data_IF_081315509240
#
_entry.id   IF_081315509240
#
_cell.length_a   1.000
_cell.length_b   1.000
_cell.length_c   1.000
_cell.angle_alpha   90.00
_cell.angle_beta   90.00
_cell.angle_gamma   90.00
#
_symmetry.space_group_name_H-M   'P 1'
#
loop_
_entity.id
_entity.type
_entity.pdbx_description
1 polymer ?
#
# COMPACT_ATOMS: atom_id res chain seq x y z
N UNK A 1 -6.49 -23.91 -13.72
CA UNK A 1 -6.38 -22.43 -13.43
C UNK A 1 -6.71 -22.67 -11.61
N UNK A 2 -6.02 -21.88 -11.13
CA UNK A 2 -5.86 -21.74 -9.58
C UNK A 2 -7.26 -21.16 -9.47
N UNK A 3 -7.81 -21.35 -8.20
CA UNK A 3 -8.98 -21.23 -7.38
C UNK A 3 -8.62 -20.48 -6.16
N UNK A 4 -9.12 -19.56 -5.70
CA UNK A 4 -9.04 -18.66 -4.52
C UNK A 4 -10.64 -18.04 -4.38
N UNK A 5 -11.81 -18.34 -2.88
CA UNK A 5 -12.86 -17.77 -2.72
C UNK A 5 -12.64 -16.53 -2.83
N UNK A 6 -12.09 -15.82 -2.79
CA UNK A 6 -11.89 -14.12 -2.20
C UNK A 6 -11.60 -13.72 -3.78
N UNK A 7 -10.40 -14.49 -4.43
CA UNK A 7 -10.13 -13.64 -5.64
C UNK A 7 -11.28 -13.97 -6.67
N UNK A 8 -11.63 -15.25 -6.68
CA UNK A 8 -13.12 -15.13 -7.54
C UNK A 8 -13.96 -14.66 -7.16
N UNK A 9 -14.22 -14.65 -5.85
CA UNK A 9 -15.29 -13.42 -5.66
C UNK A 9 -14.95 -12.37 -6.07
N UNK A 10 -13.88 -11.54 -5.64
CA UNK A 10 -14.16 -10.34 -6.07
C UNK A 10 -13.43 -9.73 -7.37
N UNK A 11 -13.17 -11.05 -8.33
CA UNK A 11 -13.34 -10.81 -10.05
C UNK A 11 -14.49 -11.16 -10.57
N UNK A 12 -15.60 -12.16 -9.18
CA UNK A 12 -16.91 -12.03 -9.77
C UNK A 12 -18.42 -10.60 -9.70
N UNK A 13 -17.58 -10.03 -8.49
CA UNK A 13 -18.46 -8.66 -8.26
C UNK A 13 -18.10 -7.44 -9.11
N UNK A 14 -16.75 -7.80 -10.14
CA UNK A 14 -16.50 -6.82 -11.11
C UNK A 14 -17.10 -6.95 -12.29
N UNK A 15 -17.01 -8.36 -12.71
CA UNK A 15 -17.87 -9.02 -13.74
C UNK A 15 -19.28 -8.76 -13.72
N UNK A 16 -19.86 -8.92 -12.87
CA UNK A 16 -21.78 -8.23 -12.43
C UNK A 16 -22.19 -7.28 -12.39
N UNK A 17 -20.93 -5.94 -12.56
CA UNK A 17 -20.89 -5.01 -12.65
C UNK A 17 -21.59 -4.51 -10.97
N UNK A 18 -21.29 -4.96 -10.40
CA UNK A 18 -21.63 -4.54 -8.42
C UNK A 18 -20.36 -3.92 -8.37
N UNK A 19 -19.35 -4.01 -8.63
CA UNK A 19 -18.69 -2.99 -8.01
C UNK A 19 -17.31 -2.67 -9.39
N UNK A 20 -17.11 -1.11 -9.46
CA UNK A 20 -16.38 -0.63 -10.54
C UNK A 20 -15.26 -0.84 -10.43
N UNK A 21 -14.17 -0.91 -11.16
CA UNK A 21 -12.41 -0.95 -11.63
C UNK A 21 -12.36 0.10 -12.53
N UNK A 22 -11.16 1.21 -11.76
CA UNK A 22 -10.35 1.36 -12.90
C UNK A 22 -9.10 0.68 -13.81
N UNK A 23 -8.75 1.37 -14.81
CA UNK A 23 -8.09 1.42 -15.75
C UNK A 23 -6.69 0.02 -15.50
N UNK A 24 -6.17 0.45 -14.35
CA UNK A 24 -4.97 -0.40 -13.38
C UNK A 24 -5.87 -2.01 -12.87
N UNK A 25 -6.57 -1.49 -12.50
CA UNK A 25 -7.03 -3.32 -11.62
C UNK A 25 -7.89 -3.87 -12.83
N UNK A 26 -8.47 -3.40 -14.11
CA UNK A 26 -8.88 -4.24 -15.08
C UNK A 26 -7.65 -5.12 -15.84
N UNK A 27 -6.62 -4.39 -15.66
CA UNK A 27 -5.77 -4.81 -16.30
C UNK A 27 -4.72 -6.02 -15.05
N UNK A 28 -5.10 -6.01 -13.85
CA UNK A 28 -4.83 -6.51 -12.78
C UNK A 28 -5.59 -7.93 -13.25
N UNK A 29 -6.78 -7.27 -13.25
CA UNK A 29 -7.90 -8.90 -13.73
C UNK A 29 -6.89 -9.58 -14.99
N UNK A 30 -6.79 -8.87 -16.10
CA UNK A 30 -5.89 -9.46 -17.05
C UNK A 30 -4.63 -10.22 -17.33
N UNK A 31 -3.75 -9.53 -16.44
CA UNK A 31 -2.47 -10.35 -16.04
C UNK A 31 -2.93 -11.17 -15.05
N UNK A 32 -3.90 -11.62 -13.93
CA UNK A 32 -3.96 -11.97 -13.19
C UNK A 32 -4.42 -14.00 -13.68
N UNK A 33 -5.03 -13.61 -14.91
CA UNK A 33 -5.77 -14.79 -15.41
C UNK A 33 -4.88 -14.88 -16.19
N UNK A 34 -3.62 -14.38 -17.26
CA UNK A 34 -2.92 -14.80 -18.46
C UNK A 34 -1.96 -15.34 -17.44
N UNK A 35 -1.08 -14.79 -16.57
CA UNK A 35 0.04 -15.17 -16.16
C UNK A 35 0.00 -15.61 -14.89
N UNK A 36 -1.06 -15.57 -13.62
CA UNK A 36 -0.87 -15.77 -12.46
C UNK A 36 -1.70 -16.89 -12.02
N UNK A 37 -3.18 -17.37 -12.43
CA UNK A 37 -4.19 -18.15 -11.96
C UNK A 37 -4.19 -19.22 -13.42
N UNK A 38 -3.73 -18.77 -14.16
CA UNK A 38 -3.30 -20.08 -15.27
C UNK A 38 -2.38 -21.13 -14.89
N UNK A 39 -1.25 -20.52 -13.82
CA UNK A 39 -0.37 -21.62 -13.56
C UNK A 39 -0.83 -22.87 -12.91
N UNK A 40 -0.01 -23.89 -12.95
CA UNK A 40 -0.07 -24.90 -11.89
C UNK A 40 0.86 -24.89 -10.83
N UNK A 41 2.20 -24.24 -10.90
CA UNK A 41 3.04 -24.15 -10.05
C UNK A 41 3.11 -23.59 -9.05
N UNK A 42 1.53 -23.01 -8.82
CA UNK A 42 1.42 -21.83 -7.54
C UNK A 42 0.24 -22.43 -6.57
N UNK A 43 0.38 -22.26 -5.46
CA UNK A 43 -1.01 -22.52 -5.13
C UNK A 43 -1.32 -21.28 -3.51
N UNK A 44 -2.80 -21.00 -3.08
CA UNK A 44 -2.83 -20.38 -2.06
C UNK A 44 -2.98 -21.07 -1.01
N UNK A 45 -2.43 -19.99 0.25
CA UNK A 45 -2.43 -20.82 1.43
C UNK A 45 -3.67 -20.71 2.00
N UNK A 46 -4.27 -21.60 1.42
CA UNK A 46 -6.18 -21.24 2.45
C UNK A 46 -6.26 -21.27 4.10
N UNK A 47 -5.47 -21.88 4.53
CA UNK A 47 -5.50 -22.11 6.16
C UNK A 47 -4.84 -20.63 6.30
N UNK A 48 -3.69 -20.51 6.45
CA UNK A 48 -3.22 -19.10 6.44
C UNK A 48 -4.14 -18.10 5.92
N UNK A 49 -4.54 -17.69 4.67
CA UNK A 49 -5.35 -17.18 4.43
C UNK A 49 -6.76 -16.70 5.48
N UNK A 50 -7.47 -18.07 5.36
CA UNK A 50 -8.51 -17.86 6.89
C UNK A 50 -8.20 -17.60 7.81
N UNK A 51 -6.72 -17.87 9.01
CA UNK A 51 -6.61 -17.54 9.52
C UNK A 51 -6.52 -16.08 10.12
N UNK A 52 -5.43 -15.87 9.33
CA UNK A 52 -5.35 -14.05 8.86
C UNK A 52 -6.29 -13.70 8.95
N UNK A 53 -7.66 -13.98 7.93
CA UNK A 53 -8.75 -13.01 7.86
C UNK A 53 -9.78 -13.44 9.09
N UNK A 54 -9.64 -14.00 9.84
CA UNK A 54 -10.17 -14.61 10.91
C UNK A 54 -10.17 -13.72 12.30
N UNK A 55 -8.34 -13.77 12.29
CA UNK A 55 -7.45 -12.67 13.14
C UNK A 55 -8.01 -11.44 13.19
N UNK A 56 -7.98 -10.78 12.16
CA UNK A 56 -8.31 -9.42 11.85
C UNK A 56 -9.61 -9.14 12.22
N UNK A 57 -10.82 -9.83 11.41
CA UNK A 57 -12.01 -9.58 11.64
C UNK A 57 -12.70 -9.58 13.25
N UNK A 58 -11.81 -10.94 14.00
CA UNK A 58 -11.66 -10.87 15.66
C UNK A 58 -11.19 -10.02 16.25
N UNK A 59 -9.74 -9.19 15.83
CA UNK A 59 -9.43 -8.50 16.80
C UNK A 59 -9.54 -6.96 16.16
N UNK A 60 -9.47 -6.74 15.21
CA UNK A 60 -9.66 -5.45 14.57
C UNK A 60 -10.97 -4.75 13.98
N UNK A 61 -10.93 -5.20 12.85
CA UNK A 61 -12.28 -4.61 12.32
C UNK A 61 -12.75 -6.09 10.92
N UNK A 62 -13.94 -6.00 10.79
CA UNK A 62 -14.59 -6.42 9.83
C UNK A 62 -13.87 -6.31 8.53
N UNK A 63 -13.72 -7.11 7.51
CA UNK A 63 -12.85 -7.29 6.14
C UNK A 63 -13.55 -7.15 5.14
N UNK A 64 -13.62 -5.99 4.53
CA UNK A 64 -14.14 -6.13 3.10
C UNK A 64 -13.76 -6.68 2.06
N UNK A 65 -14.27 -6.85 0.77
CA UNK A 65 -14.18 -8.03 -0.16
C UNK A 65 -12.70 -7.52 -0.96
N UNK A 66 -12.38 -6.64 -1.35
CA UNK A 66 -10.98 -6.62 -1.47
C UNK A 66 -9.96 -6.49 -0.97
N UNK A 67 -9.75 -6.26 0.82
CA UNK A 67 -9.06 -6.73 1.82
C UNK A 67 -9.01 -7.90 1.60
N UNK A 68 -9.72 -8.55 1.54
CA UNK A 68 -10.02 -10.31 1.68
C UNK A 68 -9.16 -10.41 0.36
N UNK A 69 -8.92 -10.08 -0.62
CA UNK A 69 -7.95 -10.51 -2.53
C UNK A 69 -6.65 -9.98 -1.86
N UNK A 70 -6.54 -8.88 -0.84
CA UNK A 70 -5.15 -8.36 -1.17
C UNK A 70 -4.93 -9.49 0.06
N UNK A 71 -5.32 -10.13 1.27
CA UNK A 71 -5.23 -11.00 1.63
C UNK A 71 -4.04 -12.24 1.19
N UNK A 72 -5.36 -12.66 0.08
CA UNK A 72 -5.14 -13.92 -0.60
C UNK A 72 -3.71 -13.89 -1.18
N UNK A 73 -3.17 -12.72 -1.83
CA UNK A 73 -2.11 -12.47 -2.48
C UNK A 73 -1.07 -12.72 -1.51
N UNK A 74 -1.05 -11.94 -0.49
CA UNK A 74 0.30 -12.28 0.87
C UNK A 74 0.36 -13.77 0.78
N UNK A 75 -0.51 -14.80 0.57
CA UNK A 75 -0.07 -15.94 1.02
C UNK A 75 -0.49 -17.04 -0.40
N UNK A 76 0.12 -16.23 -1.58
CA UNK A 76 0.30 -16.73 -2.90
C UNK A 76 1.81 -17.69 -2.79
N UNK A 77 1.82 -19.06 -2.88
CA UNK A 77 3.23 -19.47 -2.67
C UNK A 77 3.99 -20.00 -4.34
N UNK A 78 4.64 -20.44 -4.26
CA UNK A 78 5.30 -21.50 -5.13
C UNK A 78 5.41 -22.95 -4.50
N UNK A 79 4.71 -23.67 -5.71
CA UNK A 79 4.80 -25.25 -4.89
C UNK A 79 6.68 -25.98 -4.79
N UNK A 80 7.22 -24.93 -5.84
CA UNK A 80 8.62 -25.90 -6.21
C UNK A 80 9.46 -25.13 -4.55
N UNK A 81 9.32 -23.91 -4.35
CA UNK A 81 10.24 -23.92 -3.59
C UNK A 81 9.57 -23.56 -2.24
N UNK A 82 8.22 -23.74 -1.90
CA UNK A 82 7.33 -23.36 -0.50
C UNK A 82 8.01 -21.80 0.03
N UNK A 83 7.75 -20.93 -0.77
CA UNK A 83 8.22 -19.69 -0.59
C UNK A 83 6.43 -18.90 -1.42
N UNK A 84 6.93 -17.30 -0.75
CA UNK A 84 5.76 -16.44 -1.01
C UNK A 84 6.06 -16.27 -2.58
N UNK A 85 4.87 -16.11 -3.60
CA UNK A 85 5.43 -16.19 -4.96
C UNK A 85 5.54 -14.24 -5.12
N UNK A 86 4.35 -13.34 -4.43
CA UNK A 86 4.88 -11.97 -4.25
C UNK A 86 6.00 -11.87 -3.06
N UNK A 87 6.79 -10.95 -3.15
CA UNK A 87 7.69 -10.40 -1.80
C UNK A 87 7.66 -8.89 -2.30
N UNK A 88 6.84 -8.34 -3.29
CA UNK A 88 6.46 -6.96 -2.87
C UNK A 88 5.13 -6.58 -3.63
N UNK A 89 5.14 -5.71 -2.33
CA UNK A 89 3.29 -5.69 -2.88
C UNK A 89 3.45 -3.83 -2.85
N UNK A 90 2.14 -3.26 -3.94
CA UNK A 90 2.33 -1.91 -3.82
C UNK A 90 0.35 -2.11 -4.12
N UNK A 91 0.12 -1.41 -2.56
CA UNK A 91 -1.37 -0.91 -2.20
C UNK A 91 -1.66 0.51 -2.49
N UNK A 92 -1.92 1.44 -3.31
CA UNK A 92 -2.36 2.35 -3.29
C UNK A 92 -4.00 2.25 -3.27
N UNK A 93 -4.24 3.25 -2.26
CA UNK A 93 -5.95 3.93 -2.12
C UNK A 93 -6.18 5.29 -1.58
N UNK A 94 -6.87 5.69 -2.43
CA UNK A 94 -7.70 7.03 -1.74
C UNK A 94 -8.01 7.33 -0.12
N UNK A 95 -7.37 8.43 0.38
CA UNK A 95 -7.23 8.27 1.54
C UNK A 95 -8.68 7.95 2.74
N UNK A 96 -8.74 7.01 3.68
CA UNK A 96 -9.85 6.59 4.22
C UNK A 96 -9.98 4.79 3.68
N UNK A 97 -9.11 3.94 2.61
CA UNK A 97 -9.29 3.29 2.03
C UNK A 97 -8.57 2.17 2.86
N UNK A 98 -8.50 2.04 4.60
CA UNK A 98 -8.46 1.23 5.30
C UNK A 98 -6.93 0.17 5.53
N UNK A 99 -6.40 1.43 4.42
CA UNK A 99 -4.77 0.39 4.34
C UNK A 99 -4.12 0.55 5.66
N UNK A 100 -3.71 1.18 6.42
CA UNK A 100 -3.09 1.07 8.02
C UNK A 100 -3.56 0.65 8.52
N UNK A 101 -4.73 0.35 8.68
CA UNK A 101 -5.35 -0.79 9.84
C UNK A 101 -5.53 -2.31 9.00
N UNK A 102 -5.48 -2.61 7.46
CA UNK A 102 -5.19 -3.90 7.77
C UNK A 102 -3.70 -4.23 7.66
N UNK A 103 -2.60 -3.29 7.19
CA UNK A 103 -1.63 -3.35 7.60
C UNK A 103 -1.35 -3.91 9.43
N UNK A 104 -2.03 -3.14 9.79
CA UNK A 104 -1.89 -3.55 11.44
C UNK A 104 -2.39 -5.07 11.92
N UNK A 105 -3.46 -5.15 11.10
CA UNK A 105 -3.91 -6.30 11.36
C UNK A 105 -2.89 -7.97 10.50
N UNK A 106 -2.21 -7.27 9.60
CA UNK A 106 -1.54 -8.16 8.83
C UNK A 106 -0.25 -8.53 9.48
N UNK A 107 0.43 -7.26 9.93
CA UNK A 107 1.34 -6.89 11.00
C UNK A 107 0.76 -8.13 12.37
N UNK A 108 0.35 -7.92 12.54
CA UNK A 108 0.22 -8.26 13.90
C UNK A 108 -0.05 -9.74 13.99
N UNK A 109 -1.12 -10.46 12.84
CA UNK A 109 -0.46 -12.10 12.36
C UNK A 109 0.40 -12.53 11.82
N UNK A 110 1.25 -11.66 11.29
CA UNK A 110 2.51 -12.47 10.56
C UNK A 110 3.30 -12.66 11.54
N UNK A 111 3.26 -11.54 12.84
CA UNK A 111 4.59 -12.05 14.11
C UNK A 111 3.89 -13.41 15.49
N UNK A 112 2.66 -13.52 15.05
CA UNK A 112 2.06 -14.32 15.81
C UNK A 112 2.68 -15.73 15.47
N UNK A 113 2.06 -17.11 16.52
CA UNK A 113 2.13 -18.06 16.66
C UNK A 113 1.35 -18.48 15.19
N UNK A 114 0.29 -18.18 14.61
CA UNK A 114 -0.33 -18.76 13.55
C UNK A 114 0.08 -18.38 12.37
N UNK A 115 1.15 -17.76 12.42
CA UNK A 115 2.30 -17.84 11.29
C UNK A 115 3.01 -18.47 11.17
N UNK A 116 3.83 -18.80 12.12
CA UNK A 116 4.53 -19.73 13.31
C UNK A 116 5.98 -19.40 12.92
N UNK A 117 6.65 -18.34 12.14
CA UNK A 117 8.08 -17.87 12.03
C UNK A 117 8.48 -17.31 12.86
N UNK A 118 9.54 -18.02 13.68
CA UNK A 118 10.52 -17.41 14.60
C UNK A 118 11.30 -16.16 14.62
N UNK A 119 11.17 -14.72 15.31
CA UNK A 119 11.67 -13.91 14.97
C UNK A 119 11.45 -13.04 13.79
N UNK A 120 10.27 -13.29 13.32
CA UNK A 120 10.10 -12.62 12.05
C UNK A 120 9.28 -11.02 11.99
N UNK A 121 10.65 -10.28 12.60
CA UNK A 121 10.36 -9.24 12.98
C UNK A 121 9.66 -8.07 11.72
N UNK A 122 8.94 -7.18 12.09
CA UNK A 122 8.05 -6.11 10.98
C UNK A 122 8.36 -4.73 11.77
N UNK A 123 8.96 -4.05 10.59
CA UNK A 123 9.02 -2.91 10.43
C UNK A 123 8.54 -2.15 9.90
N UNK A 124 7.94 -0.83 10.58
CA UNK A 124 7.01 0.15 9.47
C UNK A 124 7.58 1.63 9.83
N UNK A 125 8.10 1.86 7.97
CA UNK A 125 8.80 3.20 7.77
C UNK A 125 7.88 3.93 7.80
N UNK A 126 8.44 5.16 7.94
CA UNK A 126 7.33 6.72 7.27
C UNK A 126 8.10 7.82 7.28
N UNK A 127 7.82 9.00 6.59
CA UNK A 127 8.45 9.94 6.50
C UNK A 127 8.64 11.25 8.20
N UNK A 128 7.35 10.68 8.48
CA UNK A 128 7.78 11.03 9.85
C UNK A 128 7.08 10.04 10.84
N UNK A 129 7.78 10.55 12.21
CA UNK A 129 7.75 9.36 13.05
C UNK A 129 6.52 8.87 14.02
N UNK A 130 5.37 10.57 13.66
CA UNK A 130 3.71 10.17 13.93
C UNK A 130 3.29 9.05 13.02
N UNK A 131 3.32 9.12 11.35
CA UNK A 131 3.05 7.95 10.48
C UNK A 131 3.21 6.96 10.94
N UNK A 132 4.83 7.08 11.15
CA UNK A 132 5.22 5.42 11.44
C UNK A 132 4.74 4.40 12.73
N UNK A 133 4.47 5.62 13.44
CA UNK A 133 3.82 5.19 14.94
C UNK A 133 2.26 4.77 14.75
N UNK A 134 1.15 5.08 13.95
CA UNK A 134 0.19 4.98 13.51
C UNK A 134 -0.29 3.62 13.84
N UNK A 135 0.41 2.69 12.83
CA UNK A 135 -0.15 1.09 13.12
C UNK A 135 0.34 0.12 13.73
N UNK A 136 1.40 0.85 14.53
CA UNK A 136 2.17 0.58 15.66
C UNK A 136 1.95 0.10 16.95
N UNK A 137 0.80 1.16 16.78
CA UNK A 137 0.05 2.18 18.61
C UNK A 137 -1.36 1.46 18.25
N UNK A 138 -2.02 1.09 16.94
CA UNK A 138 -3.36 0.44 16.67
C UNK A 138 -3.24 -0.90 17.23
N UNK A 139 -2.01 -1.52 16.75
CA UNK A 139 -1.41 -2.84 17.22
C UNK A 139 -1.55 -2.95 18.92
N UNK A 140 -0.51 -1.76 19.28
CA UNK A 140 -0.40 -2.02 20.80
C UNK A 140 -1.40 -1.33 21.56
N UNK A 141 -2.70 -0.57 21.32
CA UNK A 141 -3.48 -0.31 21.81
C UNK A 141 -5.05 -1.42 21.76
N UNK A 142 -4.73 -2.08 20.70
CA UNK A 142 -5.56 -3.72 20.60
C UNK A 142 -5.32 -4.88 21.36
N UNK A 143 -3.82 -4.95 21.42
CA UNK A 143 -3.52 -5.71 22.45
C UNK A 143 -3.71 -5.53 24.18
N UNK A 144 -3.22 -4.39 24.52
CA UNK A 144 -3.84 -3.60 25.52
C UNK A 144 -5.14 -3.67 26.10
N UNK A 145 -6.17 -3.62 25.07
CA UNK A 145 -7.72 -3.46 25.26
C UNK A 145 -8.14 -5.16 25.15
N UNK A 146 -7.33 -6.16 25.04
CA UNK A 146 -7.69 -7.66 24.82
C UNK A 146 -6.70 -8.67 25.39
N UNK A 147 -7.39 -9.27 26.96
CA UNK A 147 -6.92 -10.55 27.86
C UNK A 147 -6.18 -11.29 27.19
N UNK A 148 -6.92 -11.75 26.44
CA UNK A 148 -6.84 -12.70 25.06
C UNK A 148 -5.13 -12.61 24.29
N UNK A 149 -5.26 -11.65 23.98
CA UNK A 149 -3.73 -10.77 23.11
C UNK A 149 -2.49 -10.71 24.05
N UNK A 150 -2.92 -10.52 24.95
CA UNK A 150 -2.10 -9.79 25.97
C UNK A 150 -1.57 -11.51 26.74
N UNK A 151 -1.95 -12.26 26.64
CA UNK A 151 -1.24 -13.89 26.26
C UNK A 151 -0.37 -14.01 25.24
N UNK A 152 -0.52 -13.64 24.55
CA UNK A 152 0.65 -13.88 23.34
C UNK A 152 1.31 -12.96 22.91
N UNK A 153 0.36 -11.40 22.84
CA UNK A 153 1.42 -10.62 23.07
C UNK A 153 2.04 -9.43 24.24
N UNK A 154 3.23 -8.92 23.91
CA UNK A 154 3.39 -8.08 24.63
C UNK A 154 3.87 -6.66 24.25
N UNK A 155 2.62 -5.54 24.50
CA UNK A 155 2.79 -4.15 23.55
C UNK A 155 3.86 -3.11 24.74
N UNK A 156 4.17 -2.36 24.08
CA UNK A 156 5.31 -0.91 24.84
C UNK A 156 4.54 0.17 23.97
N UNK A 157 5.26 0.95 24.24
CA UNK A 157 4.91 2.41 23.31
C UNK A 157 5.76 2.38 22.24
N UNK A 158 6.57 1.76 21.86
CA UNK A 158 7.42 1.52 20.52
C UNK A 158 7.43 0.31 19.88
N UNK A 159 6.59 -0.60 20.50
CA UNK A 159 6.35 -1.99 19.89
C UNK A 159 5.72 -2.74 20.56
N UNK A 160 5.50 -4.19 19.60
CA UNK A 160 4.49 -5.47 19.76
C UNK A 160 5.15 -6.53 19.82
N UNK A 161 6.16 -7.19 21.07
CA UNK A 161 6.31 -8.51 20.82
C UNK A 161 5.56 -9.63 21.25
N UNK A 162 5.52 -10.89 20.08
CA UNK A 162 4.91 -11.86 20.47
C UNK A 162 5.93 -13.06 21.03
N UNK A 163 5.18 -13.27 22.20
CA UNK A 163 6.29 -13.93 22.95
C UNK A 163 6.62 -15.26 22.76
N UNK A 164 5.72 -15.91 21.60
CA UNK A 164 6.38 -17.55 21.03
C UNK A 164 7.18 -17.11 20.17
N UNK A 165 7.19 -16.53 18.92
CA UNK A 165 8.16 -16.64 18.36
C UNK A 165 9.24 -15.12 18.39
N UNK A 166 9.14 -14.26 19.29
CA UNK A 166 10.24 -13.64 19.71
C UNK A 166 10.39 -12.80 18.26
N UNK A 167 9.25 -12.42 18.17
CA UNK A 167 8.95 -11.55 16.28
C UNK A 167 8.35 -10.02 17.21
N UNK A 168 8.92 -9.15 16.93
CA UNK A 168 8.69 -7.44 16.84
C UNK A 168 8.09 -6.65 15.81
N UNK A 169 6.91 -6.25 16.16
CA UNK A 169 6.16 -5.08 15.72
C UNK A 169 6.59 -3.80 15.98
N UNK A 170 7.66 -2.92 15.06
CA UNK A 170 7.80 -1.43 15.32
C UNK A 170 7.96 -0.51 14.43
N UNK A 171 7.99 0.47 14.71
CA UNK A 171 8.43 1.70 13.98
C UNK A 171 9.45 2.18 13.66
N UNK A 172 9.84 2.89 12.51
CA UNK A 172 11.10 3.45 12.31
C UNK A 172 10.90 4.98 11.72
N UNK A 173 11.49 6.23 11.91
CA UNK A 173 11.92 7.00 10.74
C UNK A 173 12.89 6.65 9.99
N UNK A 174 12.38 6.81 8.93
CA UNK A 174 13.58 6.99 7.14
C UNK A 174 14.81 7.25 7.49
N UNK A 175 15.37 8.59 8.26
CA UNK A 175 16.75 9.59 8.06
C UNK A 175 17.68 8.54 9.49
N UNK A 176 17.43 7.31 10.10
CA UNK A 176 18.17 6.66 10.75
C UNK A 176 19.47 6.54 9.89
N UNK A 177 20.35 7.09 10.27
CA UNK A 177 21.82 6.75 9.99
C UNK A 177 22.75 4.96 9.67
N UNK A 178 21.96 4.83 10.90
CA UNK A 178 22.71 3.24 11.64
C UNK A 178 21.76 2.18 11.37
N UNK A 179 21.76 1.61 10.31
CA UNK A 179 20.64 0.74 10.32
C UNK A 179 21.06 -1.18 9.57
N UNK A 180 22.40 -1.16 9.88
CA UNK A 180 23.52 -2.39 9.24
C UNK A 180 23.15 -3.58 10.41
N UNK A 181 22.62 -4.66 10.04
CA UNK A 181 22.07 -5.84 10.79
C UNK A 181 21.03 -6.34 11.15
N UNK A 182 20.14 -5.59 10.27
CA UNK A 182 18.73 -5.98 10.37
C UNK A 182 18.09 -7.14 10.11
N UNK A 183 17.07 -7.64 10.64
CA UNK A 183 16.53 -9.01 10.27
C UNK A 183 15.44 -9.13 10.43
N UNK A 184 14.53 -8.25 9.73
CA UNK A 184 13.23 -8.23 9.52
C UNK A 184 12.68 -9.07 8.43
N UNK A 185 11.43 -9.82 9.00
CA UNK A 185 10.50 -10.89 8.17
C UNK A 185 10.31 -10.03 6.98
N UNK A 186 9.13 -9.25 7.46
CA UNK A 186 8.84 -7.78 6.76
C UNK A 186 9.21 -6.52 6.81
N UNK A 187 9.14 -5.53 5.82
CA UNK A 187 9.21 -3.96 6.03
C UNK A 187 7.61 -3.26 5.30
N UNK A 188 7.03 -2.44 5.75
CA UNK A 188 6.14 -1.44 5.69
C UNK A 188 7.09 -0.23 5.37
N UNK A 189 6.36 0.29 3.81
CA UNK A 189 7.04 1.42 3.86
C UNK A 189 5.23 2.22 3.88
N UNK A 190 4.82 2.86 4.56
CA UNK A 190 3.86 3.92 4.91
C UNK A 190 3.90 5.22 4.08
N UNK A 191 2.60 5.92 3.36
CA UNK A 191 2.93 7.05 2.33
C UNK A 191 4.16 6.81 1.82
N UNK A 192 4.12 6.00 0.46
CA UNK A 192 5.60 6.12 0.02
C UNK A 192 5.52 6.67 -0.69
N UNK A 193 4.66 7.87 -1.45
CA UNK A 193 4.96 8.61 -2.13
C UNK A 193 6.09 10.25 -1.49
N UNK A 194 6.01 10.15 -0.24
CA UNK A 194 7.25 10.90 0.35
C UNK A 194 8.54 10.68 -0.06
N UNK A 195 8.92 8.94 -0.43
CA UNK A 195 10.03 8.68 -0.97
C UNK A 195 10.98 8.74 -1.79
N UNK A 196 11.47 10.23 -2.11
CA UNK A 196 12.53 10.68 -3.13
C UNK A 196 13.11 9.89 -3.96
N UNK A 197 14.34 8.93 -3.58
CA UNK A 197 15.33 8.27 -3.72
C UNK A 197 14.83 6.70 -3.04
N UNK A 198 15.54 5.59 -4.63
CA UNK A 198 15.57 4.71 -4.20
C UNK A 198 16.55 3.96 -2.96
N UNK A 199 17.43 5.05 -2.59
CA UNK A 199 18.54 4.75 -1.50
C UNK A 199 18.36 4.57 0.02
N UNK A 200 16.82 5.67 0.52
CA UNK A 200 15.87 5.78 1.56
C UNK A 200 15.32 4.76 1.49
N UNK A 201 14.68 4.01 0.92
CA UNK A 201 14.35 2.31 0.60
C UNK A 201 15.05 1.17 0.62
N UNK A 202 16.75 1.14 0.24
CA UNK A 202 16.88 0.23 -0.30
C UNK A 202 18.28 -0.33 1.67
N UNK A 203 18.17 0.57 2.11
CA UNK A 203 18.56 0.95 3.76
C UNK A 203 17.31 -0.13 4.43
N UNK A 204 16.66 -0.30 4.40
CA UNK A 204 15.72 -1.53 5.21
C UNK A 204 15.17 -2.14 4.53
N UNK A 205 15.22 -2.73 2.81
CA UNK A 205 15.18 -4.05 2.06
C UNK A 205 16.50 -5.09 2.30
N UNK A 206 17.77 -4.21 2.81
CA UNK A 206 18.87 -4.94 2.40
C UNK A 206 19.01 -5.36 3.95
N UNK A 207 18.18 -5.30 4.65
CA UNK A 207 17.98 -6.86 6.28
C UNK A 207 17.53 -7.80 5.55
N UNK A 208 16.21 -7.88 4.71
CA UNK A 208 15.50 -8.73 4.21
C UNK A 208 16.14 -10.05 3.54
N UNK A 209 15.92 -11.56 3.70
CA UNK A 209 16.66 -12.43 3.16
C UNK A 209 16.98 -13.58 4.37
N UNK A 210 17.23 -13.00 5.46
CA UNK A 210 17.54 -13.51 6.54
C UNK A 210 16.38 -14.72 7.28
N UNK A 211 14.95 -13.96 7.20
CA UNK A 211 14.10 -14.48 7.47
C UNK A 211 13.08 -15.29 5.83
N UNK A 212 12.53 -16.55 6.37
CA UNK A 212 11.49 -17.28 5.39
C UNK A 212 10.34 -16.81 5.24
N UNK A 213 10.14 -16.08 3.54
CA UNK A 213 9.08 -15.43 2.89
C UNK A 213 9.35 -13.71 3.33
N UNK A 214 10.10 -13.29 3.12
CA UNK A 214 10.49 -12.08 3.06
C UNK A 214 9.56 -11.19 2.47
N UNK A 215 8.46 -10.58 3.18
CA UNK A 215 7.95 -9.02 2.56
C UNK A 215 8.35 -8.13 2.66
N UNK A 216 8.02 -7.33 1.64
CA UNK A 216 8.05 -5.70 1.51
C UNK A 216 6.11 -5.15 0.97
N UNK A 217 5.78 -4.17 2.14
CA UNK A 217 5.00 -2.86 1.44
C UNK A 217 5.23 -1.87 1.51
N UNK A 218 4.43 -1.58 0.14
CA UNK A 218 4.58 -0.31 -0.13
C UNK A 218 3.02 0.19 -0.54
N UNK A 219 2.63 0.86 1.15
CA UNK A 219 1.29 1.52 0.71
C UNK A 219 1.18 3.17 0.73
N UNK A 220 0.40 3.56 0.43
CA UNK A 220 0.39 4.77 0.67
C UNK A 220 -1.26 5.21 -0.58
N UNK A 221 -1.23 7.29 -0.82
CA UNK A 221 -1.81 7.75 -1.68
C UNK A 221 -0.98 8.00 -2.79
N UNK A 222 -1.17 8.59 -4.05
CA UNK A 222 -0.57 9.46 -4.86
C UNK A 222 -0.10 10.89 -3.55
N UNK A 223 0.73 11.56 -4.54
CA UNK A 223 1.55 12.63 -4.22
C UNK A 223 2.02 13.47 -4.93
N UNK A 224 2.80 14.77 -4.01
CA UNK A 224 3.18 15.39 -5.07
C UNK A 224 4.90 15.56 -5.64
N UNK A 225 5.41 14.59 -4.95
CA UNK A 225 6.93 14.69 -5.02
C UNK A 225 6.93 13.77 -6.89
N UNK A 226 7.12 14.18 -7.33
CA UNK A 226 7.18 13.65 -9.05
C UNK A 226 9.27 12.99 -9.43
N UNK A 227 8.82 12.44 -10.24
CA UNK A 227 10.40 11.44 -10.36
C UNK A 227 11.04 11.01 -9.59
N UNK A 228 9.75 10.70 -8.16
CA UNK A 228 10.60 9.86 -6.43
C UNK A 228 10.40 8.25 -7.03
N UNK A 229 10.27 7.74 -5.58
CA UNK A 229 10.65 6.38 -5.60
C UNK A 229 9.26 5.81 -5.95
N UNK A 230 7.83 6.43 -5.98
CA UNK A 230 6.59 5.58 -6.06
C UNK A 230 6.43 5.67 -7.72
N UNK A 231 7.04 6.81 -8.18
CA UNK A 231 6.63 6.84 -10.06
C UNK A 231 7.00 5.78 -10.73
N UNK A 232 8.96 5.22 -10.17
CA UNK A 232 9.56 4.15 -10.76
C UNK A 232 8.61 2.86 -10.20
N UNK A 233 8.19 2.88 -9.34
CA UNK A 233 7.15 1.31 -8.85
C UNK A 233 5.79 1.32 -9.49
N UNK A 234 5.23 2.54 -9.95
CA UNK A 234 3.96 2.53 -10.79
C UNK A 234 4.37 2.61 -12.59
N UNK A 235 5.78 2.95 -12.79
CA UNK A 235 6.05 2.14 -13.64
C UNK A 235 6.63 0.80 -14.22
N UNK A 236 7.16 0.26 -13.09
CA UNK A 236 7.32 -1.39 -12.87
C UNK A 236 5.82 -1.74 -12.79
N UNK A 237 4.99 -1.74 -12.25
CA UNK A 237 3.57 -1.86 -11.78
C UNK A 237 2.85 -2.10 -13.24
N UNK A 238 3.02 -1.52 -14.09
CA UNK A 238 2.53 -1.18 -15.46
C UNK A 238 3.19 -2.16 -16.07
N UNK A 239 4.80 -2.44 -15.87
CA UNK A 239 5.58 -2.99 -16.98
C UNK A 239 5.22 -5.32 -16.37
N UNK A 240 5.12 -4.82 -14.78
CA UNK A 240 3.99 -6.62 -14.77
C UNK A 240 2.79 -6.57 -15.29
N UNK A 241 1.81 -5.39 -15.12
CA UNK A 241 0.02 -6.04 -15.86
C UNK A 241 0.46 -6.38 -17.12
N UNK A 242 1.05 -4.99 -17.76
CA UNK A 242 1.01 -5.61 -19.36
C UNK A 242 2.17 -6.56 -20.03
N UNK A 243 2.86 -7.37 -19.09
CA UNK A 243 3.52 -8.83 -18.98
C UNK A 243 5.15 -8.50 -19.53
N UNK A 244 5.59 -7.30 -19.67
CA UNK A 244 7.05 -6.68 -19.79
C UNK A 244 8.02 -7.06 -18.99
N UNK A 245 7.32 -7.33 -17.45
CA UNK A 245 8.59 -7.71 -16.41
C UNK A 245 7.61 -9.44 -15.75
N UNK A 246 8.97 -9.29 -15.19
CA UNK A 246 8.70 -11.12 -14.29
C UNK A 246 7.62 -11.17 -13.74
N UNK A 247 6.44 -11.83 -13.74
CA UNK A 247 4.86 -11.91 -12.97
C UNK A 247 5.41 -11.86 -11.47
N UNK A 248 6.47 -12.39 -11.01
CA UNK A 248 6.31 -12.11 -9.20
C UNK A 248 7.08 -10.67 -8.98
N UNK A 249 7.72 -9.79 -9.88
CA UNK A 249 8.00 -8.46 -9.63
C UNK A 249 7.82 -7.78 -8.79
N UNK A 250 6.45 -7.49 -9.03
CA UNK A 250 5.02 -7.11 -7.64
C UNK A 250 3.95 -6.92 -7.81
N UNK A 251 3.40 -7.26 -6.68
CA UNK A 251 1.75 -7.21 -7.01
C UNK A 251 1.08 -5.93 -6.88
N UNK A 252 0.81 -5.38 -7.46
CA UNK A 252 0.13 -3.91 -7.91
C UNK A 252 -1.16 -4.04 -7.41
N UNK A 253 -2.10 -3.68 -6.84
CA UNK A 253 -3.40 -3.00 -6.73
C UNK A 253 -3.46 -1.15 -6.52
N UNK A 254 -3.59 -0.85 -7.76
CA UNK A 254 -4.05 0.54 -7.67
C UNK A 254 -4.83 1.38 -8.07
N UNK A 255 -5.67 1.55 -7.05
CA UNK A 255 -6.94 2.53 -6.99
C UNK A 255 -7.00 4.46 -6.95
N UNK A 256 -7.32 4.40 -8.19
CA UNK A 256 -7.43 5.93 -8.73
C UNK A 256 -8.94 6.08 -9.94
N UNK A 257 -8.88 7.46 -9.77
CA UNK A 257 -9.93 7.82 -10.87
C UNK A 257 -9.23 7.77 -12.55
N UNK A 258 -9.72 7.39 -13.34
CA UNK A 258 -8.87 7.84 -14.30
C UNK A 258 -8.80 8.95 -15.81
N UNK A 259 -9.72 9.40 -15.03
CA UNK A 259 -10.03 10.96 -15.63
C UNK A 259 -10.57 12.10 -14.76
N UNK A 260 -9.96 13.00 -14.89
CA UNK A 260 -10.42 14.37 -13.95
C UNK A 260 -12.39 14.42 -13.66
N UNK A 261 -12.68 14.49 -14.77
CA UNK A 261 -14.18 15.09 -14.93
C UNK A 261 -15.09 13.73 -14.36
N UNK A 262 -14.40 12.23 -14.31
CA UNK A 262 -15.52 11.27 -13.20
C UNK A 262 -15.27 11.45 -12.08
N UNK A 263 -14.65 12.42 -11.23
CA UNK A 263 -14.84 13.17 -9.90
C UNK A 263 -16.15 13.50 -9.74
N UNK A 264 -16.84 14.37 -10.65
CA UNK A 264 -18.64 14.79 -10.51
C UNK A 264 -19.41 14.07 -10.33
N UNK A 265 -18.95 13.10 -10.35
CA UNK A 265 -19.88 11.47 -10.23
C UNK A 265 -19.27 10.58 -8.72
N UNK A 266 -20.04 11.04 -7.55
CA UNK A 266 -19.60 10.38 -6.91
C UNK A 266 -19.58 8.37 -6.67
N UNK A 267 -20.64 7.98 -7.49
CA UNK A 267 -20.52 6.89 -8.15
C UNK A 267 -19.09 6.28 -8.98
N UNK A 268 -18.29 6.56 -9.02
CA UNK A 268 -16.97 6.72 -9.67
C UNK A 268 -15.67 6.85 -8.27
N UNK A 269 -16.41 7.18 -7.34
CA UNK A 269 -15.49 7.58 -5.94
C UNK A 269 -14.87 6.16 -5.65
N UNK A 270 -15.20 4.86 -5.41
CA UNK A 270 -15.33 3.95 -5.83
C UNK A 270 -13.96 3.26 -6.62
N UNK A 271 -13.66 3.96 -7.64
CA UNK A 271 -12.51 4.01 -8.41
C UNK A 271 -11.23 3.96 -7.99
N UNK A 272 -11.04 5.14 -7.14
CA UNK A 272 -9.97 5.45 -6.50
C UNK A 272 -10.21 4.92 -4.62
N UNK A 273 -11.40 4.52 -4.56
CA UNK A 273 -11.13 4.24 -3.14
C UNK A 273 -12.75 2.71 -2.85
N UNK A 274 -12.08 1.46 -2.88
CA UNK A 274 -13.00 0.41 -2.83
C UNK A 274 -13.95 0.06 -1.19
N UNK A 275 -13.24 0.86 -0.56
CA UNK A 275 -13.67 1.43 0.66
C UNK A 275 -15.54 1.73 0.46
N UNK A 276 -15.56 2.21 -0.60
CA UNK A 276 -16.98 3.21 -0.99
C UNK A 276 -17.99 2.25 -1.69
N UNK A 277 -17.37 1.25 -2.13
CA UNK A 277 -18.14 0.14 -2.88
C UNK A 277 -19.87 -0.43 -1.91
N UNK A 278 -20.33 -0.34 -2.53
CA UNK A 278 -22.16 -0.93 -2.11
C UNK A 278 -21.85 -2.21 -2.13
N UNK A 279 -22.61 -2.91 -1.00
CA UNK A 279 -23.22 -1.92 0.09
C UNK A 279 -22.20 -1.66 0.94
N UNK A 280 -22.17 -0.90 1.34
CA UNK A 280 -21.57 0.33 2.36
C UNK A 280 -21.84 -0.44 4.06
N UNK A 281 -20.79 -0.87 4.41
CA UNK A 281 -20.81 -0.64 5.78
C UNK A 281 -20.83 0.51 6.56
N UNK A 282 -21.25 0.54 8.59
CA UNK A 282 -21.07 1.83 8.95
C UNK A 282 -19.94 3.13 8.89
N UNK A 283 -18.77 2.47 8.77
CA UNK A 283 -17.56 2.82 8.62
C UNK A 283 -17.19 3.76 7.24
N UNK A 284 -17.31 2.60 5.91
CA UNK A 284 -17.95 3.07 5.12
C UNK A 284 -18.83 4.15 4.36
N UNK A 285 -19.81 4.37 5.56
CA UNK A 285 -21.22 5.48 4.66
C UNK A 285 -20.44 7.07 5.65
N UNK A 286 -19.87 6.40 7.00
CA UNK A 286 -19.40 7.50 7.03
C UNK A 286 -18.56 8.47 6.28
N UNK A 287 -17.32 7.61 6.05
CA UNK A 287 -15.87 7.67 5.17
C UNK A 287 -16.89 8.62 3.49
N UNK A 288 -17.73 7.95 3.14
CA UNK A 288 -18.54 8.65 1.92
C UNK A 288 -19.06 9.92 2.08
N UNK A 289 -20.14 10.20 3.66
CA UNK A 289 -20.95 11.51 3.68
C UNK A 289 -19.56 12.70 3.85
N UNK A 290 -17.87 12.33 4.67
CA UNK A 290 -17.48 12.95 5.06
C UNK A 290 -16.99 13.24 3.96
N UNK A 291 -16.34 12.50 2.58
CA UNK A 291 -15.65 13.23 1.10
C UNK A 291 -16.56 13.57 0.33
N UNK A 292 -18.22 13.36 0.39
CA UNK A 292 -18.85 14.24 0.34
C UNK A 292 -19.12 15.65 0.38
N UNK A 293 -18.90 15.64 1.90
CA UNK A 293 -18.81 17.28 2.42
C UNK A 293 -17.54 17.90 1.62
N UNK A 294 -16.26 17.30 1.60
CA UNK A 294 -15.68 17.76 1.59
C UNK A 294 -15.07 18.28 -0.40
N UNK A 295 -16.23 17.23 -0.98
CA UNK A 295 -16.25 17.94 -2.46
C UNK A 295 -17.23 18.83 -2.67
N UNK A 296 -18.56 18.94 -1.63
CA UNK A 296 -19.17 19.90 -1.91
C UNK A 296 -18.49 21.70 -1.62
N UNK A 297 -17.53 21.45 -0.53
CA UNK A 297 -16.99 22.49 0.56
C UNK A 297 -16.12 23.07 -1.05
N UNK A 298 -15.26 22.51 -1.99
CA UNK A 298 -14.90 22.56 -3.07
C UNK A 298 -15.58 24.26 -4.31
N UNK A 299 -16.78 23.84 -4.18
CA UNK A 299 -17.40 25.18 -4.45
C UNK A 299 -16.79 26.28 -3.50
N UNK A 300 -16.66 26.58 -2.25
CA UNK A 300 -16.51 27.44 -1.39
C UNK A 300 -14.65 27.80 -1.53
N UNK A 301 -14.37 26.88 -1.81
CA UNK A 301 -12.64 26.68 -1.62
C UNK A 301 -12.30 25.91 -3.09
N UNK A 302 -12.23 26.26 -3.84
CA UNK A 302 -11.43 25.82 -5.32
C UNK A 302 -10.33 25.05 -5.11
N UNK A 303 -9.82 26.01 -4.33
CA UNK A 303 -8.19 25.87 -4.07
C UNK A 303 -7.39 24.61 -3.33
N UNK A 304 -8.07 24.06 -2.71
CA UNK A 304 -8.61 22.81 -1.92
C UNK A 304 -8.61 21.23 -3.21
N UNK A 305 -9.14 21.73 -3.98
CA UNK A 305 -8.88 20.40 -5.58
C UNK A 305 -8.23 20.02 -5.34
N UNK A 306 -6.73 20.53 -5.77
CA UNK A 306 -5.40 19.37 -5.94
C UNK A 306 -5.07 18.57 -4.45
N UNK A 307 -5.81 18.90 -3.25
CA UNK A 307 -5.40 17.92 -2.36
C UNK A 307 -6.68 16.96 -2.21
N UNK A 308 -7.88 17.06 -2.48
CA UNK A 308 -8.97 16.32 -2.85
C UNK A 308 -8.71 15.59 -4.20
N UNK A 309 -8.31 16.08 -5.20
CA UNK A 309 -7.83 15.09 -6.29
C UNK A 309 -6.67 14.32 -6.03
N UNK A 310 -5.78 14.57 -5.48
CA UNK A 310 -4.55 13.59 -4.88
C UNK A 310 -4.61 12.57 -4.10
N UNK A 311 -5.64 13.13 -2.81
CA UNK A 311 -5.70 12.66 -1.60
C UNK A 311 -6.77 11.73 -1.80
N UNK A 312 -8.01 11.66 -2.38
CA UNK A 312 -9.28 10.95 -2.01
C UNK A 312 -9.29 10.66 -3.44
N UNK A 313 -9.06 11.44 -4.31
CA UNK A 313 -9.30 10.10 -5.29
C UNK A 313 -7.98 9.57 -6.19
N UNK A 314 -6.73 9.56 -5.62
CA UNK A 314 -5.39 9.21 -6.41
C UNK A 314 -4.63 9.59 -7.44
N UNK A 315 -5.27 10.92 -7.98
CA UNK A 315 -5.36 11.55 -9.40
C UNK A 315 -5.13 12.55 -9.12
N UNK A 316 -3.31 13.07 -9.14
CA UNK A 316 -2.81 14.25 -8.79
C UNK A 316 -2.74 15.00 -10.24
N UNK A 317 -3.56 15.98 -10.07
CA UNK A 317 -3.38 16.95 -10.98
C UNK A 317 -2.52 18.00 -11.65
N UNK A 318 -2.05 17.62 -12.96
CA UNK A 318 -0.86 17.95 -13.63
C UNK A 318 -0.94 19.43 -14.12
N UNK A 319 -0.76 20.44 -13.01
CA UNK A 319 -0.73 21.93 -13.15
C UNK A 319 0.56 21.86 -13.87
N UNK A 320 0.09 22.27 -15.18
CA UNK A 320 1.66 22.84 -16.45
C UNK A 320 2.24 23.86 -15.93
N UNK A 321 1.91 25.07 -15.20
CA UNK A 321 2.00 26.02 -15.02
C UNK A 321 3.11 26.05 -13.52
N UNK A 322 2.74 25.03 -12.82
CA UNK A 322 3.84 24.81 -11.51
C UNK A 322 4.81 25.05 -11.95
N UNK A 323 5.55 25.73 -11.03
CA UNK A 323 7.21 25.98 -11.25
C UNK A 323 7.79 24.67 -10.51
N UNK A 324 8.01 23.35 -10.54
CA UNK A 324 8.98 22.44 -10.42
C UNK A 324 9.58 22.41 -9.57
N UNK A 325 10.65 24.31 -9.70
CA UNK A 325 11.64 24.68 -8.88
C UNK A 325 11.44 25.16 -7.43
N UNK A 326 11.79 24.62 -6.28
CA UNK A 326 11.60 25.87 -4.74
C UNK A 326 11.30 27.24 -5.54
N UNK A 327 10.69 28.60 -4.95
CA UNK A 327 11.24 29.60 -4.43
C UNK A 327 12.52 30.17 -4.98
N UNK A 328 13.61 29.75 -3.75
CA UNK A 328 15.14 29.80 -3.68
C UNK A 328 15.95 29.46 -4.69
N UNK A 329 15.09 28.15 -5.66
CA UNK A 329 16.07 27.96 -6.64
C UNK A 329 16.02 28.80 -8.03
N UNK A 330 14.66 29.15 -8.01
CA UNK A 330 14.10 30.29 -8.92
C UNK A 330 14.83 31.75 -8.63
N UNK A 331 14.43 31.87 -7.42
CA UNK A 331 15.47 33.32 -6.85
C UNK A 331 16.75 33.44 -7.24
N UNK A 332 17.66 32.06 -7.06
CA UNK A 332 19.17 31.82 -7.36
C UNK A 332 19.47 31.67 -9.11
N UNK A 333 17.93 31.92 -9.98
CA UNK A 333 17.92 32.30 -11.42
C UNK A 333 18.35 33.74 -11.93
N UNK A 334 17.84 34.43 -10.86
CA UNK A 334 18.00 36.37 -11.06
C UNK A 334 19.12 36.52 -11.08
N UNK A 335 20.09 35.96 -11.79
CA UNK A 335 21.40 36.40 -11.91
C UNK A 335 22.10 36.19 -14.32
N UNK A 336 22.66 37.05 -14.47
CA UNK A 336 22.77 37.66 -15.76
C UNK A 336 23.20 36.00 -16.25
N UNK A 337 22.76 36.15 -17.89
CA UNK A 337 23.14 34.80 -18.53
C UNK A 337 24.09 34.78 -18.86
N UNK A 338 24.91 33.62 -18.58
CA UNK A 338 26.45 33.96 -19.16
C UNK A 338 26.42 34.20 -20.73
N UNK A 339 27.88 34.48 -21.25
CA UNK A 339 27.61 34.49 -22.91
C UNK A 339 27.86 33.09 -22.88
N UNK A 340 26.90 32.90 -23.92
CA UNK A 340 26.53 30.98 -24.70
C UNK A 340 26.97 31.24 -26.25
N UNK A 341 27.25 32.27 -26.60
CA UNK A 341 27.84 32.05 -27.89
C UNK A 341 28.36 31.39 -28.41
N UNK A 342 28.44 30.20 -29.38
CA UNK A 342 29.34 28.95 -29.87
C UNK A 342 29.70 28.46 -29.01
N UNK A 343 29.04 28.04 -27.89
CA UNK A 343 29.19 26.67 -26.96
C UNK A 343 28.08 25.52 -27.68
N UNK A 344 28.87 24.02 -26.97
CA UNK A 344 27.81 23.20 -27.58
C UNK A 344 26.93 22.81 -26.37
N UNK A 345 25.81 22.76 -27.06
CA UNK A 345 24.39 22.38 -25.76
C UNK A 345 24.29 20.82 -26.01
N UNK A 346 24.27 20.55 -24.46
CA UNK A 346 24.40 19.11 -24.33
C UNK A 346 23.39 19.02 -23.59
N UNK A 347 22.13 18.33 -24.04
CA UNK A 347 20.94 17.72 -23.16
C UNK A 347 21.21 16.72 -23.16
#
# INVERSE_FOLDING_TARGET
MLKQKYVDGYISLYREGKIKFNEERELLIEYLERDVLSRDDLYFDDEMIKNCIKFIEKWYFPLNIYQKFLIAFVFLFSKETNRVFYRKHLWMLGRGGGKNGLISGIGNFLISDLHGISEYNISVIANSEEQAKTSVDEVAKTVKKNATLQKHFKATATQVLAKKTDSVFKFRTSNGNTKDGLRDGAVVFDEIHYFETNKDVRVHISGLGKKPNPREFYIGTDGYVRDGFLDKLKEKAMNVLKGKARSNALFPFICKLNDEKEVDNPDNWELANPMLSEPRGEYAQGLYDTIKEEYEDLADDPSNREEFMTKRMNLPLTDLERSVAKWKEIEATNQPLPDLEGKECIG
#
